data_IF_469717357361
#
_entry.id   IF_469717357361
#
_cell.length_a   1.000
_cell.length_b   1.000
_cell.length_c   1.000
_cell.angle_alpha   90.00
_cell.angle_beta   90.00
_cell.angle_gamma   90.00
#
_symmetry.space_group_name_H-M   'P 1'
#
loop_
_entity.id
_entity.type
_entity.pdbx_description
1 polymer ?
#
# COMPACT_ATOMS: atom_id res chain seq x y z
N UNK A 1 1.66 12.34 -12.13
CA UNK A 1 1.33 11.46 -10.13
C UNK A 1 2.69 11.15 -9.30
N UNK A 2 2.59 10.97 -8.31
CA UNK A 2 4.39 10.92 -7.58
C UNK A 2 5.26 10.65 -7.73
N UNK A 3 5.47 9.98 -9.03
CA UNK A 3 6.66 8.80 -9.14
C UNK A 3 7.30 9.15 -10.65
N UNK A 4 6.14 9.93 -11.74
CA UNK A 4 5.90 9.59 -13.02
C UNK A 4 5.57 8.18 -13.58
N UNK A 5 4.88 7.09 -12.69
CA UNK A 5 4.86 5.68 -13.41
C UNK A 5 3.47 5.58 -13.73
N UNK A 6 2.58 6.52 -13.94
CA UNK A 6 1.40 6.16 -14.06
C UNK A 6 0.21 5.96 -13.07
N UNK A 7 1.16 5.20 -11.03
CA UNK A 7 -0.40 5.16 -10.77
C UNK A 7 -0.22 6.34 -9.78
N UNK A 8 -1.94 6.18 -9.64
CA UNK A 8 -2.33 7.08 -8.63
C UNK A 8 -2.59 5.76 -6.95
N UNK A 9 -1.54 6.53 -6.31
CA UNK A 9 -1.30 5.41 -5.23
C UNK A 9 -0.83 6.66 -3.48
N UNK A 10 -0.73 5.28 -2.63
CA UNK A 10 -0.76 6.30 -1.20
C UNK A 10 0.37 5.00 -0.81
N UNK A 11 1.27 5.52 -0.15
CA UNK A 11 2.05 4.58 0.70
C UNK A 11 1.81 4.91 2.08
N UNK A 12 1.61 3.20 2.77
CA UNK A 12 1.82 3.55 4.51
C UNK A 12 2.67 2.45 5.21
N UNK A 13 2.99 2.23 6.67
CA UNK A 13 3.67 1.79 6.74
C UNK A 13 2.85 0.53 7.13
N UNK A 14 3.18 -0.94 6.88
CA UNK A 14 2.46 -1.85 7.18
C UNK A 14 2.93 -2.70 7.98
N UNK A 15 2.23 -3.65 9.30
CA UNK A 15 3.07 -4.20 10.11
C UNK A 15 4.21 -5.07 9.82
N UNK A 16 4.95 -5.46 10.42
CA UNK A 16 5.88 -6.87 10.38
C UNK A 16 4.98 -7.99 9.96
N UNK A 17 5.40 -8.61 8.65
CA UNK A 17 4.49 -9.58 8.14
C UNK A 17 3.76 -9.62 7.15
N UNK A 18 2.47 -8.12 7.71
CA UNK A 18 1.18 -7.90 6.88
C UNK A 18 1.62 -7.58 5.53
N UNK A 19 2.74 -6.78 4.86
CA UNK A 19 3.53 -6.23 3.48
C UNK A 19 3.49 -7.74 2.79
N UNK A 20 3.79 -8.64 3.02
CA UNK A 20 3.73 -9.69 1.81
C UNK A 20 2.12 -10.24 2.05
N UNK A 21 1.17 -10.56 3.11
CA UNK A 21 0.34 -10.96 2.84
C UNK A 21 -0.73 -9.95 2.17
N UNK A 22 -0.65 -8.63 2.44
CA UNK A 22 -1.71 -7.86 1.94
C UNK A 22 -1.54 -8.02 0.02
N UNK A 23 0.08 -8.01 -0.24
CA UNK A 23 0.43 -7.70 -1.44
C UNK A 23 -0.02 -9.33 -2.47
N UNK A 24 -0.11 -10.18 -1.45
CA UNK A 24 -0.53 -11.72 -1.81
C UNK A 24 -1.81 -11.85 -2.01
N UNK A 25 -2.27 -11.59 -1.31
CA UNK A 25 -4.48 -11.46 -0.72
C UNK A 25 -4.86 -10.50 -2.65
N UNK A 26 -3.87 -9.12 -2.72
CA UNK A 26 -4.70 -8.39 -3.84
C UNK A 26 -3.62 -7.95 -4.71
N UNK A 27 -2.57 -8.48 -5.59
CA UNK A 27 -1.58 -7.86 -5.96
C UNK A 27 -2.05 -7.04 -7.30
N UNK A 28 -3.49 -6.42 -7.71
CA UNK A 28 -3.68 -5.41 -8.60
C UNK A 28 -3.82 -4.16 -7.08
N UNK A 29 -3.95 -4.68 -6.48
CA UNK A 29 -4.38 -3.08 -5.67
C UNK A 29 -2.47 -2.71 -4.43
N UNK A 30 -2.14 -4.01 -4.01
CA UNK A 30 -0.88 -3.67 -3.24
C UNK A 30 0.13 -3.89 -3.78
N UNK A 31 1.50 -3.44 -3.66
CA UNK A 31 2.50 -3.53 -4.12
C UNK A 31 3.58 -3.29 -3.59
N UNK A 32 4.83 -3.38 -3.36
CA UNK A 32 5.96 -3.26 -2.55
C UNK A 32 6.62 -2.09 -3.14
N UNK A 33 6.30 -0.61 -2.33
CA UNK A 33 6.85 0.36 -3.67
C UNK A 33 8.72 0.38 -3.10
N UNK A 34 9.22 0.82 -3.90
CA UNK A 34 10.84 0.97 -4.41
C UNK A 34 10.95 2.29 -3.12
N UNK A 35 12.45 1.67 -2.62
CA UNK A 35 13.29 2.65 -1.35
C UNK A 35 12.89 1.91 -0.38
N UNK A 36 11.54 2.06 -0.06
CA UNK A 36 10.50 1.86 1.20
C UNK A 36 9.98 0.35 1.42
N UNK A 37 9.77 0.04 0.38
CA UNK A 37 9.49 -1.45 0.83
C UNK A 37 10.11 -2.05 1.88
N UNK A 38 11.69 -2.56 1.18
CA UNK A 38 12.29 -3.02 2.24
C UNK A 38 12.23 -2.65 3.82
N UNK A 39 11.51 -1.38 4.17
CA UNK A 39 11.69 -0.68 5.48
C UNK A 39 9.78 -1.30 5.88
N UNK A 40 9.61 -1.83 5.35
CA UNK A 40 8.19 -2.56 5.41
C UNK A 40 7.10 -1.55 4.98
N UNK A 41 7.06 -1.07 4.18
CA UNK A 41 6.10 0.25 3.72
C UNK A 41 5.43 -0.72 2.75
N UNK A 42 3.97 -0.55 2.18
CA UNK A 42 3.18 -1.27 1.04
C UNK A 42 2.56 0.19 0.91
N UNK A 43 2.31 -0.31 -0.50
CA UNK A 43 2.11 0.83 -1.72
C UNK A 43 0.13 0.43 -1.76
N UNK A 44 -0.53 1.39 -2.08
CA UNK A 44 -2.12 1.12 -2.47
C UNK A 44 -2.47 1.76 -3.73
N UNK A 45 -2.97 1.16 -4.70
CA UNK A 45 -3.32 1.75 -5.76
C UNK A 45 -4.54 2.09 -5.41
N UNK A 46 -4.92 3.69 -5.78
CA UNK A 46 -6.35 4.48 -5.24
C UNK A 46 -6.59 4.22 -7.22
N UNK A 47 -6.14 4.48 -8.00
CA UNK A 47 -6.88 4.47 -9.68
C UNK A 47 -7.28 3.07 -9.46
N UNK A 48 -7.55 2.10 -8.65
CA UNK A 48 -8.29 0.67 -9.07
C UNK A 48 -9.50 0.76 -8.32
N UNK A 49 -10.01 1.77 -7.58
CA UNK A 49 -11.19 1.48 -7.32
C UNK A 49 -10.72 0.83 -5.49
N UNK A 50 -9.92 1.16 -5.28
CA UNK A 50 -10.08 0.24 -3.93
C UNK A 50 -11.14 0.48 -2.73
N UNK A 51 -11.69 -0.58 -1.72
CA UNK A 51 -12.45 -0.16 -0.39
C UNK A 51 -11.74 1.04 0.03
N UNK A 52 -12.56 2.03 0.44
CA UNK A 52 -12.11 3.01 0.98
C UNK A 52 -12.03 2.97 2.76
N UNK A 53 -12.57 2.26 3.28
CA UNK A 53 -13.05 1.92 4.64
C UNK A 53 -11.44 0.65 4.62
N UNK A 54 -11.13 -0.02 3.93
CA UNK A 54 -9.83 -0.62 4.11
C UNK A 54 -8.39 0.23 4.09
N UNK A 55 -8.93 0.74 3.17
CA UNK A 55 -7.96 1.93 2.79
C UNK A 55 -7.24 2.89 4.15
N UNK A 56 -8.33 3.29 4.40
CA UNK A 56 -8.90 4.39 6.34
C UNK A 56 -7.87 3.28 7.09
N UNK A 57 -8.23 2.12 7.56
CA UNK A 57 -7.92 1.34 8.55
C UNK A 57 -6.39 0.95 8.10
N UNK A 58 -5.92 0.45 7.06
CA UNK A 58 -4.76 0.56 6.80
C UNK A 58 -3.65 1.80 7.41
N UNK A 59 -3.84 2.84 6.92
CA UNK A 59 -3.60 4.12 6.94
C UNK A 59 -3.59 4.57 8.34
N UNK A 60 -4.48 4.01 9.45
CA UNK A 60 -4.59 4.62 10.86
C UNK A 60 -4.00 3.26 11.60
N UNK A 61 -3.54 2.52 10.74
CA UNK A 61 -2.65 1.07 11.65
C UNK A 61 -1.17 1.43 11.79
N UNK A 62 -0.91 2.23 9.93
CA UNK A 62 0.06 2.45 9.92
C UNK A 62 0.75 4.11 10.67
N UNK A 63 0.23 4.79 11.07
CA UNK A 63 0.19 5.43 12.07
C UNK A 63 0.12 5.56 13.36
N UNK A 64 -0.12 4.13 14.18
CA UNK A 64 0.08 4.02 15.45
C UNK A 64 1.40 3.14 15.44
#
# INVERSE_FOLDING_TARGET
DHHGDGRIATWCKALPDDQLDLVESNPELFFVPPYVGPSGWVGIRLDRKPDWGIVAELIEQGYR
#
